data_IF_786383878098
#
_entry.id   IF_786383878098
#
_cell.length_a   1.000
_cell.length_b   1.000
_cell.length_c   1.000
_cell.angle_alpha   90.00
_cell.angle_beta   90.00
_cell.angle_gamma   90.00
#
_symmetry.space_group_name_H-M   'P 1'
#
loop_
_entity.id
_entity.type
_entity.pdbx_description
1 polymer ?
#
# COMPACT_ATOMS: atom_id res chain seq x y z
N UNK A 1 -0.36 -23.07 -0.78
CA UNK A 1 -0.52 -23.87 -2.28
C UNK A 1 0.60 -23.53 -2.67
N UNK A 2 0.44 -24.55 -4.34
CA UNK A 2 1.37 -24.08 -5.10
C UNK A 2 1.44 -22.72 -5.73
N UNK A 3 1.73 -21.61 -6.04
CA UNK A 3 1.85 -20.38 -6.58
C UNK A 3 2.40 -20.70 -8.25
N UNK A 4 1.28 -20.64 -9.23
CA UNK A 4 1.73 -20.71 -10.46
C UNK A 4 2.01 -19.58 -10.93
N UNK A 5 3.12 -19.16 -10.95
CA UNK A 5 3.68 -17.89 -11.30
C UNK A 5 3.79 -17.91 -12.91
N UNK A 6 2.99 -16.95 -14.02
CA UNK A 6 3.35 -17.62 -15.13
C UNK A 6 3.81 -16.88 -15.85
N UNK A 7 5.44 -15.75 -15.40
CA UNK A 7 6.63 -15.82 -15.52
C UNK A 7 7.76 -15.16 -14.57
N UNK A 8 8.39 -16.57 -14.13
CA UNK A 8 9.45 -16.47 -13.03
C UNK A 8 10.69 -14.99 -12.59
N UNK A 9 10.84 -14.89 -14.44
CA UNK A 9 11.98 -13.65 -15.12
C UNK A 9 11.62 -12.44 -13.95
N UNK A 10 10.25 -12.06 -13.52
CA UNK A 10 10.23 -10.98 -12.53
C UNK A 10 10.32 -10.75 -11.57
N UNK A 11 11.25 -12.09 -10.98
CA UNK A 11 11.70 -12.18 -9.64
C UNK A 11 13.01 -11.94 -10.14
N UNK A 12 13.34 -12.15 -11.33
CA UNK A 12 15.28 -12.30 -11.46
C UNK A 12 15.67 -10.67 -11.33
N UNK A 13 14.33 -10.13 -12.30
CA UNK A 13 14.44 -8.71 -12.46
C UNK A 13 13.81 -7.63 -11.31
N UNK A 14 13.18 -8.01 -10.71
CA UNK A 14 12.72 -7.26 -9.24
C UNK A 14 14.43 -7.20 -8.30
N UNK A 15 15.12 -8.62 -8.62
CA UNK A 15 16.13 -8.71 -7.60
C UNK A 15 17.40 -7.95 -8.28
N UNK A 16 17.18 -7.81 -10.03
CA UNK A 16 18.43 -6.88 -10.38
C UNK A 16 18.33 -5.22 -9.83
N UNK A 17 17.14 -4.85 -9.94
CA UNK A 17 16.88 -3.37 -9.76
C UNK A 17 17.16 -2.94 -8.13
N UNK A 18 16.97 -3.88 -7.64
CA UNK A 18 17.37 -4.00 -5.76
C UNK A 18 18.96 -4.18 -6.12
N UNK A 19 20.08 -4.64 -6.79
CA UNK A 19 21.10 -4.27 -6.63
C UNK A 19 21.49 -2.85 -7.55
N UNK A 20 20.91 -2.27 -7.66
CA UNK A 20 21.79 -0.67 -8.42
C UNK A 20 22.72 -0.71 -9.17
N UNK A 21 22.59 -1.84 -10.42
CA UNK A 21 23.72 -1.85 -11.51
C UNK A 21 25.16 -2.93 -10.57
N UNK A 22 24.98 -3.18 -10.24
CA UNK A 22 26.24 -4.18 -9.46
C UNK A 22 25.50 -5.71 -10.18
N UNK A 23 26.20 -6.05 -10.57
CA UNK A 23 26.22 -7.27 -11.26
C UNK A 23 26.70 -8.87 -10.38
N UNK A 24 27.43 -8.62 -9.61
CA UNK A 24 27.71 -9.66 -8.15
C UNK A 24 26.52 -9.33 -6.91
N UNK A 25 26.07 -7.94 -6.69
CA UNK A 25 25.37 -8.19 -5.53
C UNK A 25 24.30 -8.64 -6.33
N UNK A 26 23.87 -8.48 -7.35
CA UNK A 26 22.48 -9.02 -8.23
C UNK A 26 22.76 -10.47 -8.07
N UNK A 27 23.73 -11.06 -8.36
CA UNK A 27 23.88 -12.62 -8.67
C UNK A 27 23.56 -12.99 -7.16
N UNK A 28 24.15 -12.33 -5.95
CA UNK A 28 23.91 -13.05 -4.46
C UNK A 28 22.56 -13.07 -4.28
N UNK A 29 21.51 -11.67 -4.78
CA UNK A 29 20.43 -11.96 -4.29
C UNK A 29 19.70 -12.84 -4.84
N UNK A 30 19.88 -12.97 -6.33
CA UNK A 30 18.95 -14.13 -6.87
C UNK A 30 19.84 -15.70 -6.16
N UNK A 31 20.62 -15.70 -5.87
CA UNK A 31 21.10 -16.93 -5.39
C UNK A 31 20.15 -17.33 -4.02
N UNK A 32 19.94 -16.46 -2.98
CA UNK A 32 19.25 -16.51 -1.77
C UNK A 32 18.27 -16.14 -1.89
N UNK A 33 17.34 -15.54 -2.66
CA UNK A 33 15.78 -15.68 -2.65
C UNK A 33 15.23 -15.91 -3.65
N UNK A 34 15.99 -16.29 -4.65
CA UNK A 34 14.83 -16.38 -5.97
C UNK A 34 13.91 -17.69 -5.79
N UNK A 35 14.42 -18.63 -5.04
CA UNK A 35 13.82 -19.94 -4.68
C UNK A 35 12.27 -19.77 -3.92
N UNK A 36 12.55 -18.75 -2.98
CA UNK A 36 11.92 -18.75 -2.12
C UNK A 36 10.30 -17.51 -2.36
N UNK A 37 11.04 -16.51 -2.84
CA UNK A 37 9.87 -15.83 -3.70
C UNK A 37 9.00 -16.36 -4.75
N UNK A 38 9.68 -17.42 -5.13
CA UNK A 38 8.46 -18.70 -6.95
C UNK A 38 7.40 -18.79 -5.14
N UNK A 39 7.44 -19.02 -4.20
CA UNK A 39 6.43 -19.80 -3.35
C UNK A 39 6.54 -18.86 -2.49
N UNK A 40 6.19 -18.00 -2.71
CA UNK A 40 5.98 -16.94 -1.44
C UNK A 40 3.98 -16.13 -1.92
N UNK A 41 3.38 -16.32 -1.40
CA UNK A 41 1.79 -16.03 -1.71
C UNK A 41 1.99 -14.65 -1.51
N UNK A 42 1.85 -13.91 -0.87
CA UNK A 42 1.77 -12.57 -0.73
C UNK A 42 2.33 -11.47 -1.85
N UNK A 43 3.55 -12.60 -2.62
CA UNK A 43 3.66 -11.44 -3.55
C UNK A 43 3.41 -12.14 -4.83
N UNK A 44 2.02 -12.87 -4.86
CA UNK A 44 1.37 -13.64 -5.80
C UNK A 44 0.23 -12.92 -6.19
N UNK A 45 -0.09 -12.10 -7.18
CA UNK A 45 -1.64 -12.01 -7.54
C UNK A 45 -2.03 -12.45 -8.52
N UNK A 46 -3.33 -13.53 -8.15
CA UNK A 46 -4.35 -14.15 -8.89
C UNK A 46 -4.70 -13.15 -10.75
N UNK A 47 -4.21 -13.95 -11.76
CA UNK A 47 -5.20 -12.92 -12.84
C UNK A 47 -5.94 -13.82 -13.36
N UNK A 48 -6.88 -12.96 -13.11
CA UNK A 48 -8.42 -13.31 -13.78
C UNK A 48 -8.63 -13.52 -15.03
N UNK A 49 -8.13 -13.13 -15.75
CA UNK A 49 -7.78 -12.65 -17.29
C UNK A 49 -6.67 -13.07 -18.38
N UNK A 50 -7.24 -14.02 -19.35
CA UNK A 50 -5.93 -14.16 -19.80
C UNK A 50 -5.17 -13.18 -20.50
N UNK A 51 -4.21 -12.51 -20.46
CA UNK A 51 -3.59 -11.76 -20.80
C UNK A 51 -3.43 -11.53 -22.52
N UNK A 52 -3.61 -10.01 -23.31
CA UNK A 52 -3.59 -10.56 -24.89
C UNK A 52 -2.03 -10.58 -25.53
N UNK A 53 -1.70 -10.69 -25.03
CA UNK A 53 0.17 -11.63 -25.04
C UNK A 53 0.28 -12.51 -24.48
N UNK A 54 -0.49 -13.57 -23.83
CA UNK A 54 -0.42 -14.71 -23.11
C UNK A 54 0.37 -15.61 -23.99
N UNK A 55 1.36 -16.61 -23.86
CA UNK A 55 2.47 -17.66 -24.29
C UNK A 55 1.36 -18.51 -24.39
N UNK A 56 1.58 -19.28 -25.58
CA UNK A 56 0.60 -20.37 -26.33
C UNK A 56 0.58 -21.27 -25.35
N UNK A 57 1.51 -22.00 -24.37
CA UNK A 57 1.56 -22.75 -23.05
C UNK A 57 0.60 -22.28 -22.29
N UNK A 58 0.33 -20.91 -22.08
CA UNK A 58 -0.49 -20.31 -20.78
C UNK A 58 -2.26 -20.52 -21.05
N UNK A 59 -2.40 -20.04 -22.37
CA UNK A 59 -3.72 -20.08 -23.66
C UNK A 59 -4.20 -21.72 -23.26
N UNK A 60 -3.71 -22.51 -23.66
CA UNK A 60 -3.73 -24.66 -23.75
C UNK A 60 -4.21 -24.81 -22.11
N UNK A 61 -3.39 -23.80 -21.16
CA UNK A 61 -3.85 -24.52 -19.79
C UNK A 61 -4.89 -23.59 -19.04
N UNK A 62 -5.13 -22.78 -19.39
CA UNK A 62 -5.65 -21.60 -19.02
C UNK A 62 -7.10 -22.11 -18.07
N UNK A 63 -8.12 -22.71 -18.78
CA UNK A 63 -9.09 -23.49 -18.08
C UNK A 63 -8.73 -24.35 -17.12
N UNK A 64 -8.12 -25.01 -17.07
CA UNK A 64 -7.80 -26.63 -16.51
C UNK A 64 -6.69 -26.47 -15.75
N UNK A 65 -5.68 -25.36 -15.66
CA UNK A 65 -4.55 -25.48 -14.99
C UNK A 65 -4.41 -23.94 -14.03
N UNK A 66 -5.70 -23.70 -13.48
CA UNK A 66 -5.40 -22.26 -12.55
C UNK A 66 -5.87 -22.53 -11.11
N UNK A 67 -5.37 -21.82 -10.31
CA UNK A 67 -5.01 -20.54 -10.50
C UNK A 67 -3.52 -19.79 -10.98
N UNK A 68 -3.83 -18.80 -11.50
CA UNK A 68 -2.46 -18.46 -12.17
C UNK A 68 -1.99 -17.24 -11.80
N UNK A 69 -0.37 -16.88 -11.12
CA UNK A 69 -0.19 -15.56 -10.74
C UNK A 69 0.98 -15.13 -11.36
N UNK A 70 0.42 -13.65 -11.62
CA UNK A 70 1.78 -12.94 -11.22
C UNK A 70 2.71 -12.30 -10.01
N UNK A 71 3.79 -11.73 -10.38
CA UNK A 71 4.59 -11.27 -9.14
C UNK A 71 4.80 -10.11 -8.99
N UNK A 72 4.02 -9.85 -7.74
CA UNK A 72 3.58 -8.37 -7.63
C UNK A 72 4.73 -8.35 -5.99
N UNK A 73 5.53 -7.87 -5.97
CA UNK A 73 6.38 -7.37 -5.20
C UNK A 73 5.63 -5.93 -4.22
N UNK A 74 5.36 -6.45 -2.47
CA UNK A 74 4.62 -5.55 -1.56
C UNK A 74 5.83 -4.34 -1.14
N UNK A 75 5.30 -3.32 -0.92
CA UNK A 75 6.51 -2.45 0.43
C UNK A 75 7.69 -3.52 1.26
N UNK A 76 7.11 -4.49 2.10
CA UNK A 76 7.40 -4.88 3.03
C UNK A 76 8.58 -6.07 2.75
N UNK A 77 7.98 -6.82 1.38
CA UNK A 77 9.34 -7.72 0.29
C UNK A 77 10.44 -6.72 -0.12
N UNK A 78 10.59 -5.39 -0.31
CA UNK A 78 10.85 -4.35 -1.05
C UNK A 78 11.67 -4.08 0.22
N UNK A 79 11.44 -3.81 1.52
CA UNK A 79 12.17 -3.87 3.08
C UNK A 79 12.99 -5.06 3.27
N UNK A 80 12.39 -6.22 3.22
CA UNK A 80 13.38 -7.79 3.56
C UNK A 80 14.64 -7.49 2.47
N UNK A 81 14.30 -7.29 1.08
CA UNK A 81 14.96 -7.29 -0.22
C UNK A 81 16.57 -6.68 0.68
N UNK A 82 16.04 -5.78 1.03
CA UNK A 82 17.15 -4.26 0.97
C UNK A 82 17.69 -4.37 2.26
N UNK A 83 16.98 -5.27 3.40
CA UNK A 83 17.74 -5.79 4.30
C UNK A 83 18.94 -6.34 3.95
N UNK A 84 18.58 -7.57 3.57
CA UNK A 84 19.47 -8.77 2.79
C UNK A 84 20.76 -8.02 1.92
N UNK A 85 20.30 -7.11 0.84
CA UNK A 85 21.18 -6.33 -0.18
C UNK A 85 22.17 -5.80 0.87
N UNK A 86 21.56 -4.53 1.93
CA UNK A 86 22.80 -4.23 2.68
C UNK A 86 23.68 -4.92 3.87
N UNK A 87 23.11 -6.66 4.38
CA UNK A 87 23.86 -7.23 4.55
C UNK A 87 25.28 -7.97 3.92
N UNK A 88 25.11 -8.08 2.68
CA UNK A 88 25.79 -7.93 1.48
C UNK A 88 27.09 -7.29 1.13
N UNK A 89 26.46 -5.86 1.12
CA UNK A 89 27.14 -5.37 0.80
C UNK A 89 28.29 -5.03 2.10
N UNK A 90 27.88 -4.99 3.36
CA UNK A 90 28.75 -4.62 4.42
C UNK A 90 29.84 -6.21 4.30
N UNK A 91 29.18 -7.40 4.29
CA UNK A 91 29.82 -8.54 4.33
C UNK A 91 30.41 -8.04 3.50
N UNK A 92 30.31 -7.69 1.88
CA UNK A 92 31.71 -7.32 1.04
C UNK A 92 32.89 -6.46 1.78
N UNK A 93 32.22 -5.46 2.04
CA UNK A 93 33.38 -4.55 2.12
C UNK A 93 34.02 -4.87 3.76
N UNK A 94 33.61 -5.97 3.93
CA UNK A 94 34.18 -6.31 5.31
C UNK A 94 34.93 -7.35 5.03
N UNK A 95 35.03 -8.20 3.95
CA UNK A 95 36.09 -9.22 3.75
C UNK A 95 35.51 -10.35 4.30
N UNK A 96 34.71 -10.41 4.60
CA UNK A 96 33.29 -11.15 5.64
C UNK A 96 33.66 -12.88 5.09
N UNK A 97 34.21 -13.77 5.62
CA UNK A 97 34.42 -15.09 5.16
C UNK A 97 33.61 -16.21 5.08
N UNK A 98 32.66 -16.03 5.11
CA UNK A 98 31.45 -16.47 4.44
C UNK A 98 31.50 -16.56 2.76
N UNK A 99 31.94 -15.25 2.37
CA UNK A 99 32.04 -15.11 0.84
C UNK A 99 32.96 -15.39 0.45
N UNK A 100 33.99 -15.83 0.73
CA UNK A 100 34.96 -16.60 0.13
C UNK A 100 35.11 -18.11 0.33
N UNK A 101 33.56 -18.36 1.00
CA UNK A 101 33.79 -19.79 0.94
C UNK A 101 32.74 -20.49 -0.10
N UNK A 102 33.48 -20.50 -1.40
CA UNK A 102 32.50 -20.53 -2.75
C UNK A 102 32.84 -22.38 -3.48
N UNK A 103 31.27 -22.58 -3.98
CA UNK A 103 31.28 -23.17 -4.91
C UNK A 103 32.76 -23.34 -6.10
N UNK A 104 32.57 -24.73 -7.18
CA UNK A 104 33.39 -24.80 -7.93
C UNK A 104 32.51 -23.55 -9.16
N UNK A 105 31.99 -22.95 -9.23
CA UNK A 105 31.33 -21.90 -9.52
C UNK A 105 31.54 -20.83 -9.41
N UNK A 106 31.88 -20.79 -8.39
CA UNK A 106 32.41 -18.70 -7.68
C UNK A 106 31.03 -18.57 -6.65
N UNK A 107 30.25 -19.94 -6.42
CA UNK A 107 29.20 -18.97 -5.51
C UNK A 107 29.51 -18.71 -4.40
N UNK A 108 28.76 -18.07 -2.97
CA UNK A 108 29.26 -18.62 -1.95
C UNK A 108 28.08 -19.35 -1.12
N UNK A 109 28.62 -20.73 -0.81
CA UNK A 109 28.07 -21.71 -0.07
C UNK A 109 26.63 -21.41 0.91
N UNK A 110 26.79 -20.36 1.51
CA UNK A 110 26.09 -20.03 2.64
C UNK A 110 24.73 -19.27 1.51
N UNK A 111 24.86 -19.06 1.06
CA UNK A 111 23.50 -17.79 0.06
C UNK A 111 22.65 -19.20 -0.30
N UNK A 112 23.32 -20.27 -1.09
CA UNK A 112 22.66 -21.23 -1.85
C UNK A 112 21.48 -22.07 -0.98
N UNK A 113 21.19 -21.41 0.34
CA UNK A 113 20.73 -22.65 1.30
C UNK A 113 20.06 -21.74 1.94
N UNK A 114 19.96 -20.02 1.34
CA UNK A 114 18.89 -19.33 2.10
C UNK A 114 17.33 -19.27 1.40
N UNK A 115 16.40 -18.58 2.32
CA UNK A 115 15.24 -18.50 2.09
C UNK A 115 15.01 -17.26 2.82
N UNK A 116 14.41 -16.19 2.07
CA UNK A 116 14.10 -15.02 3.09
C UNK A 116 13.87 -14.69 4.23
N UNK A 117 13.06 -15.78 4.48
CA UNK A 117 13.26 -15.50 6.18
C UNK A 117 14.88 -15.76 6.90
N UNK A 118 15.34 -16.84 6.78
CA UNK A 118 16.54 -16.99 7.03
C UNK A 118 18.04 -15.96 6.48
N UNK A 119 17.30 -15.22 5.13
CA UNK A 119 18.05 -14.52 4.90
C UNK A 119 18.35 -13.08 5.58
N UNK A 120 17.19 -12.67 6.01
CA UNK A 120 17.11 -11.70 6.83
C UNK A 120 17.21 -11.81 8.15
N UNK A 121 16.99 -12.97 8.64
CA UNK A 121 17.72 -13.37 10.03
C UNK A 121 19.56 -13.40 10.32
N UNK A 122 19.88 -14.12 9.05
CA UNK A 122 21.47 -14.01 8.78
C UNK A 122 21.62 -12.20 8.65
N UNK A 123 21.30 -11.68 7.83
CA UNK A 123 21.56 -10.28 7.94
C UNK A 123 21.26 -9.91 9.52
N UNK A 124 20.40 -9.76 10.41
CA UNK A 124 20.39 -9.24 11.53
C UNK A 124 21.03 -9.79 12.83
N UNK A 125 21.66 -11.13 13.16
CA UNK A 125 22.94 -11.56 12.99
C UNK A 125 24.01 -10.99 13.09
N UNK A 126 24.29 -11.19 11.80
CA UNK A 126 25.42 -10.18 11.27
C UNK A 126 25.62 -8.91 11.79
N UNK A 127 24.73 -8.33 11.27
CA UNK A 127 24.72 -6.69 12.22
C UNK A 127 24.51 -6.88 13.52
N UNK A 128 24.22 -7.36 14.83
CA UNK A 128 23.95 -8.12 16.02
C UNK A 128 26.03 -8.07 16.34
N UNK A 129 26.26 -8.66 15.26
CA UNK A 129 27.85 -9.17 15.80
C UNK A 129 28.71 -8.03 15.26
N UNK A 130 28.53 -7.45 13.89
CA UNK A 130 29.01 -6.36 13.84
C UNK A 130 28.97 -4.69 14.80
N UNK A 131 28.06 -4.51 15.29
CA UNK A 131 27.52 -4.05 16.74
C UNK A 131 27.93 -4.28 17.81
N UNK A 132 28.32 -5.82 18.22
CA UNK A 132 28.96 -5.97 19.66
C UNK A 132 30.36 -6.07 19.24
N UNK A 133 30.92 -5.46 18.27
CA UNK A 133 32.61 -5.03 18.09
C UNK A 133 33.13 -3.98 18.16
N UNK A 134 32.14 -2.74 18.02
CA UNK A 134 32.18 -1.68 17.38
C UNK A 134 32.82 -0.86 19.16
N UNK A 135 33.29 -0.22 19.81
CA UNK A 135 33.62 0.68 20.86
C UNK A 135 32.66 1.37 20.87
N UNK A 136 32.39 1.58 22.65
CA UNK A 136 31.34 2.34 23.30
C UNK A 136 31.57 3.64 23.17
N UNK A 137 31.06 4.80 22.35
CA UNK A 137 31.45 6.18 22.62
C UNK A 137 30.38 6.99 23.21
N UNK A 138 30.46 7.37 24.50
CA UNK A 138 30.01 8.26 24.78
C UNK A 138 29.87 9.98 24.05
N UNK A 139 29.23 10.82 25.19
CA UNK A 139 28.60 12.29 23.97
C UNK A 139 29.70 13.01 23.73
N UNK A 140 29.14 13.93 22.39
CA UNK A 140 29.91 15.04 21.85
C UNK A 140 31.41 15.13 21.78
N UNK A 141 31.54 14.10 21.09
CA UNK A 141 33.14 13.44 20.47
C UNK A 141 33.17 14.21 18.69
N UNK A 142 32.58 14.52 18.30
CA UNK A 142 32.30 15.47 17.12
C UNK A 142 31.98 14.15 15.60
N UNK A 143 31.16 13.18 16.36
CA UNK A 143 30.14 12.47 15.40
C UNK A 143 29.23 12.57 15.51
N UNK A 144 28.40 13.72 16.11
CA UNK A 144 27.23 13.87 16.22
C UNK A 144 26.88 15.32 16.90
N UNK A 145 25.46 16.14 16.05
CA UNK A 145 25.80 17.56 16.78
C UNK A 145 23.92 17.65 17.03
N UNK A 146 23.72 18.43 18.42
CA UNK A 146 22.41 18.87 18.81
C UNK A 146 21.73 19.74 17.52
N UNK A 147 20.44 19.59 17.30
CA UNK A 147 19.93 20.76 16.54
C UNK A 147 18.69 20.87 16.96
N UNK A 148 17.68 20.18 18.01
CA UNK A 148 17.36 20.91 18.21
C UNK A 148 16.62 20.85 19.76
N UNK A 149 16.41 21.39 20.59
CA UNK A 149 15.99 20.85 22.24
C UNK A 149 14.54 21.32 22.48
N UNK A 150 13.58 20.45 23.58
CA UNK A 150 12.61 20.47 23.86
C UNK A 150 12.25 20.30 25.32
N UNK A 151 11.23 20.52 25.95
CA UNK A 151 11.24 20.79 27.29
C UNK A 151 11.52 19.15 27.65
N UNK A 152 11.68 18.90 29.33
CA UNK A 152 11.92 17.68 29.81
C UNK A 152 13.45 16.92 29.16
N UNK A 153 14.02 17.86 28.76
CA UNK A 153 15.88 17.00 28.77
C UNK A 153 15.70 16.72 26.89
N UNK A 154 14.76 16.65 26.18
CA UNK A 154 14.40 15.48 25.12
C UNK A 154 15.26 16.87 24.08
N UNK A 155 16.09 15.98 22.77
CA UNK A 155 16.75 16.83 21.77
C UNK A 155 16.60 15.66 21.04
N UNK A 156 17.11 16.59 19.70
CA UNK A 156 17.60 15.90 18.57
C UNK A 156 18.66 16.21 17.81
N UNK A 157 19.67 15.24 18.08
CA UNK A 157 20.56 15.24 17.01
C UNK A 157 20.95 14.31 15.93
N UNK A 158 21.30 15.21 15.23
CA UNK A 158 21.83 15.08 13.79
C UNK A 158 23.48 13.87 13.84
N UNK A 159 22.93 13.30 13.25
CA UNK A 159 24.75 11.42 13.04
C UNK A 159 25.17 12.14 12.38
N UNK A 160 26.65 12.82 12.13
CA UNK A 160 27.55 13.24 11.19
C UNK A 160 28.46 12.12 10.38
N UNK A 161 28.85 11.14 11.30
CA UNK A 161 29.23 10.11 10.41
C UNK A 161 28.77 8.49 10.73
N UNK A 162 29.16 7.59 10.07
CA UNK A 162 28.59 6.19 9.97
C UNK A 162 29.07 5.44 11.14
N UNK A 163 30.22 5.92 12.14
CA UNK A 163 30.39 5.55 13.55
C UNK A 163 28.82 5.66 14.50
N UNK A 164 28.73 7.17 14.67
CA UNK A 164 27.47 7.68 14.87
C UNK A 164 26.00 6.77 14.88
N UNK A 165 25.87 6.47 13.45
CA UNK A 165 24.71 5.61 12.93
C UNK A 165 24.73 4.20 13.48
N UNK A 166 25.95 3.73 13.85
CA UNK A 166 26.24 2.54 13.86
C UNK A 166 25.81 2.57 15.40
N UNK A 167 25.98 3.08 16.57
CA UNK A 167 26.09 3.01 18.18
C UNK A 167 24.72 3.23 17.91
N UNK A 168 24.09 4.21 17.21
CA UNK A 168 22.52 4.48 17.12
C UNK A 168 21.85 3.04 17.16
N UNK A 169 22.06 2.65 15.77
CA UNK A 169 21.32 1.69 15.09
C UNK A 169 21.32 0.54 16.31
N UNK A 170 22.94 0.55 17.23
CA UNK A 170 22.93 -0.67 17.88
C UNK A 170 22.01 -0.68 19.27
N UNK A 171 21.83 0.92 19.87
CA UNK A 171 20.91 1.34 20.97
C UNK A 171 19.82 1.05 20.70
N UNK A 172 19.35 1.32 19.35
CA UNK A 172 17.78 1.67 18.99
C UNK A 172 17.09 -0.38 18.72
N UNK A 173 18.11 -0.99 18.28
CA UNK A 173 18.06 -2.41 17.28
C UNK A 173 17.40 -1.93 15.96
N UNK A 174 17.78 -1.22 15.63
CA UNK A 174 17.13 -0.66 13.76
C UNK A 174 18.20 -0.68 12.84
N UNK A 175 17.90 -0.57 11.59
CA UNK A 175 19.06 -0.90 10.35
C UNK A 175 19.43 0.65 10.23
N UNK A 176 19.16 1.76 10.59
CA UNK A 176 20.05 3.02 10.76
C UNK A 176 21.62 2.85 10.65
N UNK A 177 21.74 2.21 11.46
CA UNK A 177 23.52 1.88 11.38
C UNK A 177 24.31 1.09 10.23
N UNK A 178 23.25 0.78 9.13
CA UNK A 178 23.89 0.25 8.19
C UNK A 178 23.87 1.20 6.81
N UNK A 179 23.65 2.50 7.37
CA UNK A 179 23.01 3.66 6.11
C UNK A 179 24.44 4.44 6.09
N UNK A 180 25.78 4.48 6.49
CA UNK A 180 26.37 5.32 6.57
C UNK A 180 26.89 5.50 4.82
N UNK A 181 26.71 4.90 4.04
CA UNK A 181 26.72 4.64 2.71
C UNK A 181 26.29 6.46 1.92
N UNK A 182 24.92 6.38 2.61
CA UNK A 182 23.67 7.38 2.36
C UNK A 182 24.47 8.36 3.08
N UNK A 183 24.97 8.82 4.12
CA UNK A 183 25.11 10.10 5.00
C UNK A 183 26.32 10.07 4.38
N UNK A 184 27.56 9.66 3.76
CA UNK A 184 29.12 9.75 3.12
C UNK A 184 28.28 10.83 1.94
N UNK A 185 27.49 10.36 0.87
CA UNK A 185 27.28 10.27 -0.58
C UNK A 185 25.93 11.94 -0.33
N UNK A 186 25.35 12.37 1.18
CA UNK A 186 24.59 13.06 0.94
C UNK A 186 23.63 12.96 0.92
N UNK A 187 23.19 11.87 0.17
CA UNK A 187 21.78 11.82 -0.12
C UNK A 187 20.96 11.96 1.00
N UNK A 188 21.38 11.73 2.45
CA UNK A 188 20.19 11.56 3.73
C UNK A 188 21.01 12.07 4.37
N UNK A 189 20.56 13.03 5.80
CA UNK A 189 20.92 13.33 6.42
C UNK A 189 19.80 12.66 8.13
N UNK A 190 20.68 12.00 8.85
CA UNK A 190 20.26 10.93 9.89
C UNK A 190 20.07 12.05 11.39
N UNK A 191 18.75 11.70 11.88
CA UNK A 191 18.78 12.53 13.22
C UNK A 191 18.11 11.13 14.04
N UNK A 192 18.40 11.45 15.96
CA UNK A 192 17.99 10.44 17.04
C UNK A 192 17.61 11.46 17.47
N UNK A 193 16.22 11.60 18.20
CA UNK A 193 15.29 11.87 18.88
C UNK A 193 15.73 11.02 20.37
N UNK A 194 16.61 11.80 21.52
CA UNK A 194 16.92 11.45 22.38
C UNK A 194 16.36 11.86 23.73
N UNK A 195 16.07 11.06 24.68
CA UNK A 195 16.37 11.52 25.92
C UNK A 195 17.22 12.86 27.15
N UNK A 196 16.91 13.15 28.11
CA UNK A 196 17.67 13.60 29.06
C UNK A 196 18.96 12.81 29.60
N UNK A 197 18.66 11.45 29.72
CA UNK A 197 19.50 10.58 29.71
C UNK A 197 20.47 10.53 28.46
N UNK A 198 20.35 11.21 27.35
CA UNK A 198 20.65 10.70 26.13
C UNK A 198 21.02 9.24 25.54
N UNK A 199 19.28 8.82 26.01
CA UNK A 199 19.15 7.57 25.28
C UNK A 199 18.26 7.47 24.13
N UNK A 200 18.40 7.08 22.91
CA UNK A 200 17.55 7.12 21.98
C UNK A 200 16.31 6.54 22.34
N UNK A 201 15.15 6.68 21.19
CA UNK A 201 13.91 6.69 21.12
C UNK A 201 13.21 6.76 19.68
N UNK A 202 13.87 7.21 18.93
CA UNK A 202 13.21 7.52 17.36
C UNK A 202 15.10 7.87 16.28
N UNK A 203 14.68 7.22 15.53
CA UNK A 203 15.55 7.87 14.43
C UNK A 203 15.02 7.91 12.91
N UNK A 204 15.27 9.17 12.10
CA UNK A 204 14.97 9.72 11.29
C UNK A 204 15.40 9.99 10.17
N UNK A 205 15.57 9.00 8.90
CA UNK A 205 16.17 9.97 7.85
C UNK A 205 15.69 10.61 6.72
N UNK A 206 16.23 11.81 6.34
CA UNK A 206 16.02 13.38 5.41
C UNK A 206 17.17 13.29 4.42
N UNK A 207 15.57 13.06 3.32
CA UNK A 207 16.69 13.27 2.05
C UNK A 207 16.94 14.60 1.55
N UNK A 208 17.83 14.63 0.58
CA UNK A 208 18.38 16.23 0.02
C UNK A 208 17.36 16.80 -0.41
N UNK A 209 16.26 16.55 -1.00
CA UNK A 209 14.57 17.40 -1.14
C UNK A 209 13.86 17.28 -0.16
N UNK A 210 14.75 17.11 1.10
CA UNK A 210 13.86 17.83 2.43
C UNK A 210 12.63 16.68 2.67
N UNK A 211 12.50 15.50 2.01
CA UNK A 211 11.50 14.78 2.61
C UNK A 211 11.76 13.56 3.65
N UNK A 212 11.26 13.44 4.70
CA UNK A 212 11.33 12.30 5.14
C UNK A 212 11.20 11.06 4.79
N UNK A 213 12.03 10.16 4.53
CA UNK A 213 12.36 8.70 4.13
C UNK A 213 11.70 7.77 4.58
N UNK A 214 12.05 7.84 6.05
CA UNK A 214 11.96 6.62 7.15
C UNK A 214 11.79 7.39 8.81
N UNK A 215 11.29 7.14 9.57
CA UNK A 215 11.37 7.42 10.80
C UNK A 215 11.09 6.40 11.89
N UNK A 216 11.92 5.46 12.49
CA UNK A 216 11.82 4.50 13.08
C UNK A 216 12.05 4.51 14.61
N UNK A 217 10.99 3.83 15.66
CA UNK A 217 11.06 3.47 16.61
C UNK A 217 11.80 2.34 17.28
N UNK A 218 12.46 2.48 18.55
CA UNK A 218 12.79 0.59 18.49
C UNK A 218 12.46 -0.31 18.07
N UNK A 219 13.47 -0.62 17.58
CA UNK A 219 13.55 -2.45 16.78
C UNK A 219 12.88 -2.35 15.15
N UNK A 220 12.87 -1.23 14.83
CA UNK A 220 11.94 -1.03 13.72
C UNK A 220 10.33 -1.03 13.72
N UNK A 221 10.01 -0.62 14.91
CA UNK A 221 8.48 -0.34 15.20
C UNK A 221 8.58 1.13 15.10
N UNK A 222 6.86 1.21 14.88
CA UNK A 222 6.34 2.80 14.65
C UNK A 222 7.14 3.39 15.69
N UNK A 223 6.68 4.93 15.93
CA UNK A 223 7.53 5.64 16.94
C UNK A 223 6.45 5.73 18.19
N UNK A 224 6.36 6.08 19.15
CA UNK A 224 5.76 6.03 19.97
C UNK A 224 4.79 6.90 20.25
N UNK A 225 3.44 6.97 20.16
CA UNK A 225 2.41 8.05 20.37
C UNK A 225 3.18 9.43 21.24
N UNK A 226 3.91 9.33 22.64
CA UNK A 226 4.89 10.16 23.04
C UNK A 226 5.93 10.89 22.72
N UNK A 227 6.26 10.38 21.91
CA UNK A 227 7.49 11.12 20.77
C UNK A 227 7.11 11.75 19.74
N UNK A 228 5.72 11.98 19.28
CA UNK A 228 5.47 12.47 18.40
C UNK A 228 6.03 14.27 18.45
N UNK A 229 5.28 14.46 19.49
CA UNK A 229 4.78 16.02 19.40
C UNK A 229 6.33 16.54 19.13
N UNK A 230 7.24 16.06 19.94
CA UNK A 230 8.93 16.79 19.62
C UNK A 230 8.69 16.49 18.21
N UNK A 231 9.22 15.08 17.54
CA UNK A 231 9.22 15.00 16.36
C UNK A 231 8.52 16.01 15.18
N UNK A 232 6.94 16.01 15.77
CA UNK A 232 6.18 16.78 14.43
C UNK A 232 6.91 18.37 14.41
N UNK A 233 7.53 19.26 15.86
CA UNK A 233 8.13 20.50 15.87
C UNK A 233 9.09 20.49 14.98
N UNK A 234 10.13 19.54 14.85
CA UNK A 234 11.46 19.42 14.50
C UNK A 234 11.14 18.99 12.77
N UNK A 235 9.66 17.98 12.69
CA UNK A 235 9.53 18.48 11.37
C UNK A 235 9.21 19.87 10.68
N UNK A 236 8.12 20.36 11.03
CA UNK A 236 7.68 21.44 10.90
C UNK A 236 8.90 22.91 10.83
N UNK A 237 9.90 22.64 12.08
CA UNK A 237 10.85 23.54 11.88
C UNK A 237 11.82 23.78 10.77
N UNK A 238 12.18 22.38 10.40
CA UNK A 238 12.90 21.70 9.35
C UNK A 238 12.72 21.80 7.97
N UNK A 239 11.21 22.34 8.08
CA UNK A 239 10.19 22.25 6.71
C UNK A 239 10.52 20.73 6.08
N UNK A 240 10.63 19.76 6.93
CA UNK A 240 10.58 18.71 6.56
C UNK A 240 9.44 17.98 6.00
N UNK A 241 8.83 17.66 4.40
CA UNK A 241 7.88 17.29 3.84
C UNK A 241 7.97 15.53 4.03
N UNK A 242 6.81 15.23 4.23
CA UNK A 242 6.27 14.07 4.28
C UNK A 242 5.68 13.13 3.47
N UNK A 243 6.02 14.15 1.79
CA UNK A 243 5.41 13.95 0.92
C UNK A 243 3.54 13.56 0.78
N UNK A 244 2.90 12.43 1.52
CA UNK A 244 1.83 12.25 2.27
C UNK A 244 1.40 11.71 2.64
N UNK A 245 2.12 10.63 3.50
CA UNK A 245 1.85 10.20 5.02
C UNK A 245 3.03 9.26 5.25
N UNK A 246 3.50 9.07 6.74
CA UNK A 246 4.33 8.12 7.40
C UNK A 246 3.90 7.41 8.10
N UNK A 247 4.13 5.91 8.05
CA UNK A 247 3.08 4.55 8.52
C UNK A 247 4.19 4.72 9.73
N UNK A 248 5.40 5.00 9.42
CA UNK A 248 6.38 5.27 11.05
C UNK A 248 6.05 5.82 11.77
N UNK A 249 5.19 6.94 11.66
CA UNK A 249 4.97 7.92 12.93
C UNK A 249 3.64 7.86 13.76
N UNK A 250 2.89 6.36 13.12
CA UNK A 250 1.44 6.34 13.75
C UNK A 250 0.22 7.21 12.39
N UNK A 251 0.76 6.91 11.60
CA UNK A 251 -0.13 7.33 10.70
C UNK A 251 -0.34 8.70 10.49
N UNK A 252 1.06 9.69 10.73
CA UNK A 252 0.82 10.91 10.55
C UNK A 252 0.45 11.61 9.26
N UNK A 253 -0.27 12.21 8.41
CA UNK A 253 -0.42 13.06 7.52
C UNK A 253 0.00 14.32 6.97
N UNK A 254 0.35 15.13 6.14
CA UNK A 254 0.97 16.12 5.98
C UNK A 254 0.07 16.71 5.26
N UNK A 255 -0.85 17.66 5.03
CA UNK A 255 -1.35 18.44 3.98
C UNK A 255 -0.54 19.86 3.70
N UNK A 256 -1.03 20.37 2.54
CA UNK A 256 -0.18 20.98 1.45
C UNK A 256 0.49 22.47 2.43
N UNK A 257 -0.22 22.58 3.53
CA UNK A 257 0.02 24.06 4.41
C UNK A 257 1.70 23.28 5.35
N UNK A 258 1.91 21.84 5.15
CA UNK A 258 2.59 21.78 5.99
C UNK A 258 2.13 21.23 7.44
N UNK A 259 1.07 20.94 7.79
CA UNK A 259 0.16 20.71 8.86
C UNK A 259 0.32 19.74 9.14
N UNK A 260 0.55 19.03 10.64
CA UNK A 260 0.54 17.70 10.83
C UNK A 260 -0.29 16.78 11.23
N UNK A 261 -0.83 16.05 11.32
CA UNK A 261 -2.18 15.40 11.66
C UNK A 261 -2.25 13.64 11.61
N UNK A 262 -2.33 13.29 12.97
CA UNK A 262 -2.14 11.84 13.27
C UNK A 262 -3.69 11.38 12.86
N UNK A 263 -3.16 10.65 11.71
CA UNK A 263 -4.90 9.84 11.51
C UNK A 263 -5.95 9.74 12.35
N UNK A 264 -5.32 8.97 13.28
CA UNK A 264 -6.33 8.08 14.38
C UNK A 264 -6.52 8.68 15.13
N UNK A 265 -5.93 10.39 15.48
CA UNK A 265 -6.74 11.22 16.22
C UNK A 265 -7.29 12.32 16.10
N UNK A 266 -7.77 12.22 14.11
CA UNK A 266 -8.16 13.36 14.41
C UNK A 266 -9.65 13.81 14.60
N UNK A 267 -10.24 15.17 14.78
CA UNK A 267 -11.47 15.08 15.38
C UNK A 267 -12.58 14.39 14.71
N UNK A 268 -14.11 14.44 15.02
CA UNK A 268 -14.88 13.87 14.78
C UNK A 268 -15.33 14.73 13.39
N UNK A 269 -15.51 16.00 12.84
CA UNK A 269 -15.37 17.05 12.16
C UNK A 269 -14.02 17.37 11.67
N UNK A 270 -13.75 17.07 10.46
CA UNK A 270 -12.20 17.63 9.56
C UNK A 270 -12.78 17.67 8.31
N UNK A 271 -12.03 19.25 7.84
CA UNK A 271 -11.78 19.38 6.93
C UNK A 271 -9.71 19.27 6.14
N UNK A 272 -10.13 18.09 5.24
CA UNK A 272 -8.97 18.21 4.78
C UNK A 272 -8.80 18.96 3.07
N UNK A 273 -7.62 19.37 3.30
CA UNK A 273 -7.75 20.67 1.84
C UNK A 273 -6.84 20.41 1.18
N UNK A 274 -7.06 18.96 0.40
CA UNK A 274 -6.45 18.76 -0.74
C UNK A 274 -6.57 17.61 -1.14
N UNK A 275 -6.02 16.59 -1.92
CA UNK A 275 -6.16 15.27 -1.93
C UNK A 275 -5.46 14.56 -0.69
N UNK A 276 -6.05 13.51 -0.78
CA UNK A 276 -6.14 12.93 0.75
C UNK A 276 -5.57 11.41 0.21
N UNK A 277 -4.56 10.83 0.66
CA UNK A 277 -4.21 9.50 0.36
C UNK A 277 -4.19 8.47 1.49
N UNK A 278 -4.45 7.25 1.73
CA UNK A 278 -4.40 6.61 2.86
C UNK A 278 -3.80 4.97 1.70
N UNK A 279 -2.58 4.75 2.07
CA UNK A 279 -2.48 3.28 1.51
C UNK A 279 -2.19 2.21 3.14
N UNK A 280 -2.02 0.79 2.51
CA UNK A 280 -1.76 -0.12 3.06
C UNK A 280 -1.85 0.58 4.29
N UNK A 281 -3.06 0.62 5.21
CA UNK A 281 -3.24 1.00 6.18
C UNK A 281 -4.03 0.53 7.20
N UNK A 282 -3.12 -0.90 8.05
CA UNK A 282 -4.37 -1.82 8.82
C UNK A 282 -4.20 -1.43 10.07
N UNK A 283 -3.64 -0.27 10.76
CA UNK A 283 -4.13 0.39 12.02
C UNK A 283 -5.68 0.80 11.80
N UNK A 284 -5.78 1.76 10.74
CA UNK A 284 -6.87 2.54 10.55
C UNK A 284 -8.15 1.55 10.45
N UNK A 285 -8.70 1.72 11.41
CA UNK A 285 -10.47 0.97 11.78
C UNK A 285 -11.31 1.90 11.10
N UNK A 286 -11.39 3.61 11.46
CA UNK A 286 -12.46 4.07 11.47
C UNK A 286 -12.03 5.55 10.83
N UNK A 287 -12.80 6.14 10.12
CA UNK A 287 -12.64 7.91 9.38
C UNK A 287 -13.32 8.45 10.43
N UNK A 288 -13.12 9.84 10.56
CA UNK A 288 -14.17 10.51 11.24
C UNK A 288 -15.28 10.81 11.27
N UNK A 289 -16.07 11.11 11.98
CA UNK A 289 -17.14 10.95 11.77
C UNK A 289 -17.93 11.70 10.60
N UNK A 290 -17.72 13.00 10.49
CA UNK A 290 -17.50 13.94 9.30
C UNK A 290 -16.19 14.26 8.41
N UNK A 291 -16.59 13.67 7.81
CA UNK A 291 -15.19 13.69 6.52
C UNK A 291 -15.00 14.79 5.26
N UNK A 292 -14.46 15.72 5.26
CA UNK A 292 -14.39 16.55 3.50
C UNK A 292 -12.95 16.77 3.61
N UNK A 293 -12.83 16.39 2.14
CA UNK A 293 -11.96 16.20 1.25
C UNK A 293 -12.14 17.27 -0.15
N UNK A 294 -11.24 18.69 0.06
CA UNK A 294 -11.16 19.61 -1.03
C UNK A 294 -10.44 18.87 -2.57
N UNK A 295 -9.99 17.30 -2.44
CA UNK A 295 -9.39 17.24 -3.51
C UNK A 295 -9.71 16.04 -3.74
N UNK A 296 -9.04 14.95 -4.56
CA UNK A 296 -9.29 13.34 -4.43
C UNK A 296 -9.05 12.85 -3.48
N UNK A 297 -10.33 11.70 -3.28
CA UNK A 297 -9.81 10.83 -1.98
C UNK A 297 -9.35 9.31 -2.52
N UNK A 298 -7.68 9.05 -2.17
CA UNK A 298 -7.42 7.78 -2.25
C UNK A 298 -7.33 6.65 -0.94
N UNK A 299 -7.96 5.36 -0.91
CA UNK A 299 -8.15 4.66 0.27
C UNK A 299 -7.77 3.17 -0.49
N UNK A 300 -6.58 2.68 -0.64
CA UNK A 300 -6.10 1.21 -1.06
C UNK A 300 -5.70 0.72 -0.05
N UNK A 301 -6.11 -0.77 0.23
CA UNK A 301 -5.29 -1.48 0.94
C UNK A 301 -5.36 -1.54 2.65
N UNK A 302 -6.61 -0.72 2.67
CA UNK A 302 -6.94 -0.76 4.13
C UNK A 302 -7.50 -1.50 4.84
N UNK A 303 -7.18 -3.32 4.90
CA UNK A 303 -8.18 -4.31 5.63
C UNK A 303 -8.54 -4.26 6.69
N UNK A 304 -8.53 -3.55 7.40
CA UNK A 304 -9.34 -3.32 9.45
C UNK A 304 -9.97 -2.22 9.18
N UNK A 305 -10.54 -1.31 7.72
CA UNK A 305 -11.20 -0.21 7.70
C UNK A 305 -12.53 -0.68 7.51
N UNK A 306 -13.38 -0.57 8.77
CA UNK A 306 -14.90 -0.92 8.75
C UNK A 306 -15.75 -0.43 7.81
N UNK A 307 -15.85 0.82 8.17
CA UNK A 307 -16.81 2.25 7.80
C UNK A 307 -15.96 3.28 7.17
N UNK A 308 -16.89 4.32 7.04
CA UNK A 308 -16.33 5.39 6.52
C UNK A 308 -17.04 6.70 7.17
N UNK A 309 -17.29 6.47 8.53
CA UNK A 309 -18.22 7.74 9.31
C UNK A 309 -19.61 7.47 8.88
N UNK A 310 -20.34 9.13 8.99
CA UNK A 310 -21.52 9.68 8.73
C UNK A 310 -21.62 10.38 7.44
N UNK A 311 -20.93 11.55 7.59
CA UNK A 311 -21.00 12.03 6.85
C UNK A 311 -19.19 12.31 5.77
N UNK A 312 -19.32 11.88 4.55
CA UNK A 312 -18.22 12.10 3.39
C UNK A 312 -18.54 13.01 2.25
N UNK A 313 -17.32 14.37 2.72
CA UNK A 313 -17.61 15.25 1.22
C UNK A 313 -16.35 14.97 0.56
N UNK A 314 -16.55 14.44 -1.11
CA UNK A 314 -15.38 14.46 -1.63
C UNK A 314 -15.43 15.82 -2.80
N UNK A 315 -15.00 16.57 -2.70
CA UNK A 315 -14.69 17.45 -4.12
C UNK A 315 -14.42 16.96 -5.08
N UNK A 316 -13.20 16.39 -5.35
CA UNK A 316 -12.74 15.19 -6.55
C UNK A 316 -13.22 13.93 -6.54
N UNK A 317 -12.55 13.44 -7.04
CA UNK A 317 -12.93 11.47 -7.41
C UNK A 317 -12.77 11.08 -6.01
N UNK A 318 -13.47 10.04 -5.35
CA UNK A 318 -13.35 9.02 -4.48
C UNK A 318 -13.01 7.59 -4.93
N UNK A 319 -12.12 7.14 -4.80
CA UNK A 319 -11.30 5.94 -5.11
C UNK A 319 -10.92 4.93 -3.79
N UNK A 320 -11.34 3.33 -4.03
CA UNK A 320 -11.28 2.79 -2.78
C UNK A 320 -10.88 1.45 -3.46
N UNK A 321 -10.08 0.56 -2.97
CA UNK A 321 -9.59 -0.48 -3.62
C UNK A 321 -8.99 -1.48 -2.31
N UNK A 322 -9.13 -2.26 -2.81
CA UNK A 322 -8.80 -3.88 -1.33
C UNK A 322 -9.09 -3.36 0.08
N UNK A 323 -10.64 -3.09 0.37
CA UNK A 323 -10.77 -2.77 1.42
C UNK A 323 -12.00 -3.82 1.69
N UNK A 324 -11.40 -4.85 2.26
CA UNK A 324 -12.28 -6.28 2.16
C UNK A 324 -13.33 -6.13 3.63
N UNK A 325 -12.88 -5.49 4.61
CA UNK A 325 -14.20 -5.11 5.25
C UNK A 325 -14.72 -3.87 5.75
N UNK A 326 -14.99 -3.42 4.90
CA UNK A 326 -15.38 -1.72 4.35
C UNK A 326 -16.71 -2.37 4.22
N UNK A 327 -18.14 -2.51 5.16
CA UNK A 327 -19.09 -2.74 4.94
C UNK A 327 -19.89 -1.79 4.65
N UNK A 328 -19.68 -0.69 4.81
CA UNK A 328 -20.76 0.55 4.15
C UNK A 328 -19.73 1.58 3.60
N UNK A 329 -20.28 2.51 2.59
CA UNK A 329 -20.01 4.00 3.00
C UNK A 329 -20.53 4.89 3.70
N UNK A 330 -20.09 6.12 3.52
CA UNK A 330 -20.82 6.57 4.84
C UNK A 330 -22.33 7.15 4.90
N UNK A 331 -22.92 6.93 5.56
CA UNK A 331 -24.58 7.29 5.40
C UNK A 331 -25.02 8.36 4.34
N UNK A 332 -23.97 9.74 4.57
CA UNK A 332 -24.22 10.83 3.68
C UNK A 332 -22.93 10.94 2.55
N UNK A 333 -23.15 10.78 1.13
CA UNK A 333 -22.32 10.88 0.29
C UNK A 333 -22.12 11.57 -0.54
N UNK A 334 -21.14 12.92 -0.64
CA UNK A 334 -21.21 13.66 -1.72
C UNK A 334 -20.01 13.45 -2.51
N UNK A 335 -19.94 13.52 -4.06
CA UNK A 335 -19.11 13.03 -4.46
C UNK A 335 -18.87 14.08 -6.26
N UNK A 336 -17.74 14.64 -5.89
CA UNK A 336 -17.60 16.58 -7.25
C UNK A 336 -17.23 15.72 -8.09
N UNK A 337 -16.46 14.72 -8.48
CA UNK A 337 -15.77 13.56 -9.45
C UNK A 337 -16.91 12.41 -9.44
N UNK A 338 -15.83 11.55 -9.78
CA UNK A 338 -16.02 9.85 -9.85
C UNK A 338 -16.33 9.73 -8.56
N UNK A 339 -16.82 8.27 -8.60
CA UNK A 339 -16.81 7.32 -7.04
C UNK A 339 -16.17 5.83 -8.09
N UNK A 340 -15.32 5.42 -7.52
CA UNK A 340 -14.87 4.08 -7.90
C UNK A 340 -14.39 2.59 -6.44
N UNK A 341 -15.28 1.89 -6.27
CA UNK A 341 -15.09 0.48 -5.20
C UNK A 341 -14.47 -0.42 -6.46
N UNK A 342 -13.35 -1.16 -5.61
CA UNK A 342 -12.89 -2.15 -6.50
C UNK A 342 -12.36 -2.71 -5.59
N UNK A 343 -12.48 -4.44 -5.26
CA UNK A 343 -12.23 -5.38 -4.58
C UNK A 343 -12.54 -4.76 -2.70
N UNK A 344 -13.95 -4.78 -2.44
CA UNK A 344 -14.07 -4.01 -1.13
C UNK A 344 -15.31 -4.95 -0.43
N UNK A 345 -15.19 -5.37 0.47
CA UNK A 345 -16.27 -5.64 1.01
C UNK A 345 -17.85 -4.87 1.38
N UNK A 346 -17.94 -4.21 0.35
CA UNK A 346 -19.36 -3.33 0.70
C UNK A 346 -20.78 -4.17 0.35
N UNK A 347 -21.46 -4.15 1.72
CA UNK A 347 -22.56 -4.78 1.49
C UNK A 347 -23.45 -3.65 0.68
N UNK A 348 -23.57 -1.88 1.66
CA UNK A 348 -24.24 -0.81 1.76
C UNK A 348 -23.61 0.43 0.79
N UNK A 349 -24.21 1.19 -0.21
CA UNK A 349 -23.68 1.78 -0.47
C UNK A 349 -24.36 3.12 0.41
N UNK A 350 -24.69 4.51 0.59
CA UNK A 350 -24.73 5.33 1.33
C UNK A 350 -26.20 5.66 0.75
N UNK A 351 -27.36 6.38 1.36
CA UNK A 351 -28.32 6.45 1.67
C UNK A 351 -28.87 7.67 0.41
N UNK A 352 -28.14 8.66 0.57
CA UNK A 352 -27.73 10.01 -0.01
C UNK A 352 -26.24 9.94 -1.26
N UNK A 353 -26.52 9.24 -1.92
CA UNK A 353 -25.38 9.15 -2.65
C UNK A 353 -25.89 10.02 -3.91
N UNK A 354 -24.44 10.62 -3.64
CA UNK A 354 -24.64 12.25 -4.79
C UNK A 354 -23.04 11.54 -5.58
N UNK A 355 -23.02 11.93 -6.93
CA UNK A 355 -21.91 11.32 -7.63
C UNK A 355 -22.18 12.01 -8.94
N UNK A 356 -21.30 13.44 -9.24
CA UNK A 356 -21.52 14.12 -10.64
C UNK A 356 -21.22 13.55 -11.81
N UNK A 357 -19.95 12.98 -11.76
CA UNK A 357 -19.33 12.33 -12.80
C UNK A 357 -20.24 10.38 -13.00
N UNK A 358 -19.24 9.70 -12.90
CA UNK A 358 -19.63 8.03 -13.09
C UNK A 358 -19.08 7.35 -11.73
N UNK A 359 -20.31 6.12 -11.85
CA UNK A 359 -20.13 5.36 -10.64
C UNK A 359 -19.14 3.77 -11.31
N UNK A 360 -18.52 3.62 -10.57
CA UNK A 360 -17.67 2.04 -11.34
C UNK A 360 -17.74 1.71 -9.60
N UNK A 361 -18.29 0.07 -10.10
CA UNK A 361 -18.06 -0.64 -9.20
C UNK A 361 -17.41 -1.54 -9.71
N UNK A 362 -16.50 -2.17 -9.19
CA UNK A 362 -16.21 -3.53 -9.05
C UNK A 362 -15.52 -4.88 -8.29
N UNK A 363 -15.64 -6.01 -8.55
CA UNK A 363 -15.39 -6.96 -7.66
C UNK A 363 -15.64 -6.97 -6.14
N UNK A 364 -16.89 -6.19 -6.03
CA UNK A 364 -17.90 -6.31 -4.67
C UNK A 364 -18.86 -7.59 -4.36
N UNK A 365 -18.38 -8.31 -4.11
CA UNK A 365 -19.19 -9.68 -4.04
C UNK A 365 -20.56 -9.42 -2.88
N UNK A 366 -20.46 -8.65 -2.08
CA UNK A 366 -21.05 -8.49 -1.08
C UNK A 366 -22.47 -7.37 -1.12
N UNK A 367 -22.06 -6.68 -2.25
CA UNK A 367 -23.14 -5.61 -2.84
C UNK A 367 -24.31 -6.80 -3.25
N UNK A 368 -25.67 -6.39 -2.66
CA UNK A 368 -26.56 -6.37 -3.29
C UNK A 368 -28.03 -5.99 -3.77
N UNK A 369 -27.53 -4.85 -3.57
CA UNK A 369 -28.38 -3.83 -4.13
C UNK A 369 -27.76 -2.30 -4.32
N UNK A 370 -28.55 -1.35 -5.39
CA UNK A 370 -27.91 0.07 -4.79
C UNK A 370 -29.06 0.70 -4.93
N UNK A 371 -28.97 1.76 -3.86
CA UNK A 371 -30.23 1.87 -3.66
C UNK A 371 -30.75 3.51 -4.21
N UNK A 372 -31.99 3.62 -3.91
CA UNK A 372 -32.22 4.97 -4.50
C UNK A 372 -32.72 6.10 -3.52
N UNK A 373 -32.40 7.08 -4.43
CA UNK A 373 -32.29 7.85 -5.84
C UNK A 373 -30.92 7.44 -6.54
N UNK A 374 -30.75 6.56 -8.06
CA UNK A 374 -29.37 7.06 -8.13
C UNK A 374 -29.33 7.46 -9.54
N UNK A 375 -28.69 8.83 -9.21
CA UNK A 375 -28.49 9.40 -10.72
C UNK A 375 -27.13 9.88 -11.02
N UNK A 376 -26.33 9.39 -11.56
CA UNK A 376 -24.92 9.58 -12.54
C UNK A 376 -24.67 10.49 -14.05
N UNK A 377 -24.11 11.39 -13.88
CA UNK A 377 -24.56 12.71 -15.01
C UNK A 377 -23.99 12.10 -16.54
N UNK A 378 -22.54 10.82 -15.69
CA UNK A 378 -21.73 10.09 -16.91
C UNK A 378 -22.47 8.73 -16.94
N UNK A 379 -21.41 7.59 -16.95
CA UNK A 379 -22.06 6.01 -17.08
C UNK A 379 -21.76 5.38 -15.56
N UNK A 380 -22.27 4.84 -15.81
CA UNK A 380 -22.81 3.10 -14.33
C UNK A 380 -21.84 2.17 -14.90
N UNK A 381 -21.30 1.91 -14.08
CA UNK A 381 -20.40 0.21 -14.14
C UNK A 381 -20.24 -0.62 -13.42
N UNK A 382 -21.03 -1.32 -13.59
CA UNK A 382 -21.17 -2.67 -12.36
C UNK A 382 -20.43 -3.74 -13.00
N UNK A 383 -19.13 -4.36 -12.64
CA UNK A 383 -18.39 -5.54 -12.83
C UNK A 383 -18.29 -6.57 -11.71
N UNK A 384 -18.42 -7.77 -12.51
CA UNK A 384 -17.81 -9.00 -11.10
C UNK A 384 -18.70 -8.78 -10.03
N UNK A 385 -19.59 -8.35 -9.81
CA UNK A 385 -20.24 -8.27 -8.22
C UNK A 385 -21.29 -9.07 -8.45
N UNK A 386 -20.95 -10.46 -8.00
CA UNK A 386 -21.97 -11.51 -8.05
C UNK A 386 -23.26 -11.61 -7.17
N UNK A 387 -23.27 -10.91 -5.84
CA UNK A 387 -24.15 -10.44 -5.24
C UNK A 387 -25.15 -9.86 -5.45
N UNK A 388 -24.75 -8.75 -6.57
CA UNK A 388 -25.52 -7.77 -6.98
C UNK A 388 -27.23 -8.12 -7.59
N UNK A 389 -28.02 -8.04 -7.60
CA UNK A 389 -29.26 -8.90 -6.97
C UNK A 389 -30.63 -7.82 -8.00
N UNK A 390 -30.64 -6.27 -7.21
CA UNK A 390 -31.09 -5.33 -7.27
C UNK A 390 -30.43 -4.25 -8.06
N UNK A 391 -30.91 -3.33 -8.92
CA UNK A 391 -30.75 -1.77 -9.15
C UNK A 391 -32.10 -1.53 -9.11
N UNK A 392 -31.90 -0.29 -8.69
CA UNK A 392 -32.83 1.28 -8.13
C UNK A 392 -33.65 1.54 -9.70
N UNK A 393 -35.44 1.88 -8.95
CA UNK A 393 -36.06 2.31 -9.83
C UNK A 393 -35.73 3.48 -10.53
N UNK A 394 -35.97 3.95 -11.33
CA UNK A 394 -35.57 5.67 -11.64
C UNK A 394 -34.31 5.75 -12.04
N UNK A 395 -33.51 4.78 -11.86
CA UNK A 395 -32.05 4.94 -12.30
C UNK A 395 -31.65 5.72 -13.70
N UNK A 396 -30.93 6.87 -13.42
CA UNK A 396 -30.33 7.39 -14.43
C UNK A 396 -28.94 7.64 -14.34
N UNK A 397 -28.70 6.98 -15.84
CA UNK A 397 -26.80 7.24 -16.38
C UNK A 397 -26.88 8.29 -17.96
N UNK A 398 -26.30 9.23 -17.40
CA UNK A 398 -25.86 9.90 -18.51
C UNK A 398 -25.76 9.79 -20.07
N UNK A 399 -24.65 8.60 -19.79
CA UNK A 399 -23.83 8.16 -20.88
C UNK A 399 -24.15 6.36 -20.99
N UNK A 400 -23.04 5.98 -20.47
CA UNK A 400 -23.47 4.24 -20.80
C UNK A 400 -24.00 3.76 -19.51
N UNK A 401 -24.55 2.25 -20.04
CA UNK A 401 -24.86 1.53 -18.45
C UNK A 401 -23.67 0.33 -19.10
N UNK A 402 -23.13 -0.23 -17.68
CA UNK A 402 -22.21 -1.32 -18.14
C UNK A 402 -22.98 -2.52 -17.37
N UNK A 403 -22.98 -3.34 -17.08
CA UNK A 403 -22.97 -4.30 -16.15
C UNK A 403 -22.94 -6.02 -16.47
N UNK A 404 -21.45 -6.03 -16.14
CA UNK A 404 -21.05 -7.19 -16.55
C UNK A 404 -20.65 -8.31 -15.62
N UNK A 405 -20.71 -9.32 -15.41
CA UNK A 405 -20.26 -10.68 -14.86
C UNK A 405 -20.78 -10.48 -13.44
N UNK A 406 -22.19 -10.14 -13.30
CA UNK A 406 -23.35 -9.94 -12.06
C UNK A 406 -24.51 -11.00 -12.45
N UNK A 407 -24.18 -12.17 -12.35
CA UNK A 407 -25.02 -13.33 -12.19
C UNK A 407 -26.40 -13.39 -11.46
N UNK A 408 -26.93 -13.53 -10.77
CA UNK A 408 -27.88 -12.49 -9.66
C UNK A 408 -28.74 -11.56 -9.91
N UNK A 409 -28.17 -10.54 -11.04
CA UNK A 409 -29.40 -9.33 -11.73
C UNK A 409 -30.05 -9.90 -12.92
N UNK A 410 -31.44 -10.91 -12.37
CA UNK A 410 -32.43 -11.46 -13.08
C UNK A 410 -33.11 -10.39 -13.99
N UNK A 411 -33.33 -9.27 -13.98
CA UNK A 411 -34.08 -8.16 -14.16
C UNK A 411 -33.23 -7.06 -14.59
N UNK A 412 -33.33 -6.07 -15.29
CA UNK A 412 -33.32 -4.31 -15.10
C UNK A 412 -35.12 -3.84 -14.43
N UNK A 413 -34.32 -2.52 -14.11
CA UNK A 413 -35.96 -2.17 -13.18
C UNK A 413 -36.70 -1.69 -14.10
N UNK A 414 -37.66 -1.08 -14.50
CA UNK A 414 -39.02 -0.45 -15.27
C UNK A 414 -38.47 0.68 -15.95
N UNK A 415 -38.19 1.85 -14.96
CA UNK A 415 -38.11 2.73 -15.51
C UNK A 415 -36.84 3.80 -15.33
N UNK A 416 -35.96 2.91 -15.83
CA UNK A 416 -34.30 3.28 -16.24
C UNK A 416 -34.56 4.31 -17.19
N UNK A 417 -32.83 5.19 -17.22
CA UNK A 417 -32.83 5.76 -18.50
C UNK A 417 -31.10 6.09 -18.37
N UNK A 418 -30.76 5.67 -19.76
CA UNK A 418 -29.66 5.87 -20.22
C UNK A 418 -29.10 6.68 -21.27
N UNK A 419 -28.51 7.15 -22.06
CA UNK A 419 -28.29 8.14 -22.67
C UNK A 419 -27.47 7.57 -23.84
N UNK A 420 -26.76 6.91 -23.40
CA UNK A 420 -25.86 6.03 -24.52
C UNK A 420 -26.22 4.69 -24.33
N UNK A 421 -25.26 3.60 -24.62
CA UNK A 421 -24.87 2.36 -24.96
C UNK A 421 -25.02 1.54 -23.38
N UNK A 422 -26.38 0.51 -23.75
CA UNK A 422 -26.05 -0.80 -22.40
C UNK A 422 -25.43 -1.69 -22.97
N UNK A 423 -23.93 -2.18 -22.27
CA UNK A 423 -23.51 -3.30 -22.32
C UNK A 423 -23.86 -4.32 -21.23
N UNK A 424 -23.95 -5.63 -21.90
CA UNK A 424 -24.50 -6.62 -20.47
C UNK A 424 -23.44 -7.81 -21.10
N UNK A 425 -23.74 -8.87 -20.25
CA UNK A 425 -23.27 -10.32 -20.35
C UNK A 425 -24.04 -10.64 -21.66
N UNK A 426 -25.31 -10.12 -21.92
CA UNK A 426 -26.37 -10.35 -23.30
C UNK A 426 -26.05 -9.91 -24.42
N UNK A 427 -25.45 -9.17 -24.50
CA UNK A 427 -24.85 -8.24 -25.42
C UNK A 427 -25.03 -6.75 -25.33
N UNK A 428 -24.78 -5.90 -26.49
CA UNK A 428 -24.80 -4.44 -26.38
C UNK A 428 -26.19 -3.57 -27.49
N UNK A 429 -27.02 -3.20 -26.43
CA UNK A 429 -28.14 -2.14 -26.48
C UNK A 429 -28.14 -0.91 -26.93
N UNK A 430 -28.63 -0.46 -27.81
CA UNK A 430 -28.92 0.73 -28.23
C UNK A 430 -30.04 1.79 -27.26
N UNK A 431 -31.23 0.87 -26.11
CA UNK A 431 -32.57 1.62 -25.73
C UNK A 431 -32.46 0.61 -24.47
N UNK A 432 -33.25 0.95 -24.03
CA UNK A 432 -33.91 0.55 -22.91
C UNK A 432 -34.47 -1.17 -22.80
N UNK A 433 -35.54 -0.69 -23.70
CA UNK A 433 -36.84 -1.74 -23.85
C UNK A 433 -35.82 -2.91 -24.23
N UNK A 434 -34.99 -3.18 -25.68
CA UNK A 434 -34.34 -4.32 -26.26
C UNK A 434 -33.59 -4.40 -25.38
N UNK A 435 -32.88 -4.02 -23.86
CA UNK A 435 -32.20 -4.60 -22.89
C UNK A 435 -32.71 -5.56 -22.43
N UNK A 436 -34.27 -4.97 -21.75
CA UNK A 436 -35.44 -5.52 -20.78
C UNK A 436 -35.68 -6.47 -21.44
N UNK A 437 -36.02 -6.74 -22.81
CA UNK A 437 -36.38 -7.53 -23.49
C UNK A 437 -35.45 -8.77 -23.33
N UNK A 438 -34.38 -8.53 -23.82
CA UNK A 438 -33.15 -9.99 -24.10
C UNK A 438 -32.95 -10.13 -22.33
N UNK A 439 -33.27 -9.44 -21.37
CA UNK A 439 -33.46 -10.25 -19.79
C UNK A 439 -34.30 -10.92 -19.63
N UNK A 440 -35.77 -10.41 -20.35
CA UNK A 440 -36.89 -11.12 -20.24
C UNK A 440 -36.78 -12.54 -21.17
N UNK A 441 -36.44 -12.38 -21.43
CA UNK A 441 -36.16 -13.91 -22.71
C UNK A 441 -35.33 -14.93 -22.31
N UNK A 442 -34.39 -13.97 -21.39
CA UNK A 442 -33.44 -15.05 -20.66
C UNK A 442 -33.46 -15.66 -19.34
N UNK A 443 -34.29 -15.33 -18.57
CA UNK A 443 -34.39 -15.18 -17.13
C UNK A 443 -35.81 -15.35 -17.17
N UNK A 444 -36.81 -14.95 -17.56
CA UNK A 444 -38.15 -14.75 -17.23
C UNK A 444 -38.97 -16.42 -16.84
N UNK A 445 -38.23 -16.84 -18.18
CA UNK A 445 -38.65 -18.52 -17.72
C UNK A 445 -38.22 -19.32 -16.64
N UNK A 446 -36.99 -18.67 -15.63
CA UNK A 446 -36.29 -19.53 -15.10
C UNK A 446 -37.61 -18.97 -13.55
N UNK A 447 -38.86 -18.49 -13.49
CA UNK A 447 -39.78 -18.02 -12.24
C UNK A 447 -40.99 -19.37 -12.59
N UNK A 448 -41.03 -19.84 -13.56
CA UNK A 448 -41.89 -21.39 -13.74
C UNK A 448 -41.74 -22.68 -12.96
N UNK A 449 -40.44 -22.92 -12.41
CA UNK A 449 -39.77 -24.17 -12.00
C UNK A 449 -39.16 -23.95 -10.48
N UNK A 450 -40.19 -23.16 -9.88
CA UNK A 450 -39.62 -23.30 -8.51
C UNK A 450 -40.77 -22.47 -7.75
#
# INVERSE_FOLDING_TARGET
>A
MTVNLIDPSEISHFLRLQAEGDAELAGWLELALSKSLRRRERSASEILDLPPDAPEWLRRKWNDGGPFHCFRPDAELADHVRHVRDWLVAARAENAPFLKRVNAQGQPLKLLNLDLAAACHAADKYFERLNRLAPGAEADDGHAATVMNFAGGYRIVQMLTPEALRVEGRKMGTCVGTQGGRLLSGEATFYSLRDGRNEPHATLARLKTNVLSECKGRHNRPVLAKYLPPIMSFLREMKISLQRYSRDLNNLLQDTSGELHILTSLPSTFAWRDSLEIRDNDDLGHLPLDLTVQGNFMLHGCHHLKDMGHWLTVAGNLEVRGCPRLHALARDTKIGGSLMLDDCGIERLSHNLSIRDSLIISRCPRLIEIPPPLQVDHSLVLRHCPGLSKLPEGLMAGRDLEITRCPHLLRLPDNFRVGGRIVTDLGVFTNADSARAAFAATFGARRQSF
#
